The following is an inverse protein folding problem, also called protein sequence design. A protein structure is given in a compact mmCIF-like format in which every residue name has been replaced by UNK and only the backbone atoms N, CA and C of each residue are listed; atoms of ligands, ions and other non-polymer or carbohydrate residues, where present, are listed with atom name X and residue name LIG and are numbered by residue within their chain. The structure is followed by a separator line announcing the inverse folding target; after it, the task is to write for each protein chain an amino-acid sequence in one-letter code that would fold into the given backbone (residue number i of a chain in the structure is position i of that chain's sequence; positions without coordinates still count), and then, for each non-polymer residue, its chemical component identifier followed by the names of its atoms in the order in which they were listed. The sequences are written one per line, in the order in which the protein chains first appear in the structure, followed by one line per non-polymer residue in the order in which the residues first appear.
data_IF_290497857073
#
_entry.id   IF_290497857073
#
_cell.length_a   1.000
_cell.length_b   1.000
_cell.length_c   1.000
_cell.angle_alpha   90.00
_cell.angle_beta   90.00
_cell.angle_gamma   90.00
#
_symmetry.space_group_name_H-M   'P 1'
#
loop_
_entity.id
_entity.type
_entity.pdbx_description
1 polymer ?
#
# COMPACT_ATOMS: atom_id res chain seq x y z
N UNK A 1 4.45 -14.37 5.11
CA UNK A 1 4.18 -13.23 4.35
C UNK A 1 2.64 -12.44 4.32
N UNK A 2 2.34 -11.61 5.08
CA UNK A 2 1.37 -10.88 5.45
C UNK A 2 1.46 -9.72 4.71
N UNK A 3 0.36 -8.77 3.85
CA UNK A 3 0.26 -8.10 3.41
C UNK A 3 -1.00 -7.24 3.24
N UNK A 4 -1.11 -5.41 3.49
CA UNK A 4 -1.57 -5.03 3.70
C UNK A 4 -1.86 -4.05 2.35
N UNK A 5 -2.54 -3.29 1.78
CA UNK A 5 -2.48 -1.72 1.28
C UNK A 5 -2.15 -0.15 1.42
N UNK A 6 -1.31 0.42 2.01
CA UNK A 6 -2.04 1.71 2.43
C UNK A 6 -1.56 1.52 4.03
N UNK A 7 -1.98 2.09 4.72
CA UNK A 7 -1.74 2.15 6.45
C UNK A 7 -2.18 1.33 7.23
N UNK A 8 -1.68 0.07 6.69
CA UNK A 8 -1.67 -1.03 7.76
C UNK A 8 -1.38 -1.20 8.78
N UNK A 9 -0.90 -0.55 9.56
CA UNK A 9 -0.09 -0.58 10.86
C UNK A 9 -0.97 -1.10 12.06
N UNK A 10 -2.20 -0.80 11.89
CA UNK A 10 -3.42 -1.28 12.99
C UNK A 10 -3.57 -3.13 13.08
N UNK A 11 -3.21 -3.26 11.60
CA UNK A 11 -3.36 -5.10 11.75
C UNK A 11 -1.90 -5.86 12.03
N UNK A 12 -0.55 -4.99 12.61
CA UNK A 12 0.59 -5.54 13.03
C UNK A 12 0.31 -6.89 13.79
N UNK A 13 -0.35 -6.82 15.13
CA UNK A 13 -0.92 -7.53 15.73
C UNK A 13 -1.10 -8.69 15.43
N UNK A 14 -1.93 -9.13 14.17
CA UNK A 14 -2.61 -10.35 13.42
C UNK A 14 -1.69 -10.50 12.38
N UNK A 15 -1.53 -9.44 11.95
CA UNK A 15 -0.07 -10.55 11.04
C UNK A 15 1.67 -10.98 11.36
N UNK A 16 1.85 -10.71 12.72
CA UNK A 16 2.74 -11.22 13.43
C UNK A 16 2.30 -12.32 13.91
N UNK A 17 1.12 -12.39 14.29
CA UNK A 17 0.77 -13.81 14.51
C UNK A 17 0.21 -14.86 13.81
N UNK A 18 0.58 -14.95 12.53
CA UNK A 18 0.66 -15.91 11.10
C UNK A 18 1.17 -15.84 9.86
N UNK A 19 2.30 -15.05 10.26
CA UNK A 19 3.61 -14.34 9.03
C UNK A 19 4.50 -14.36 9.32
N UNK A 20 5.55 -14.93 8.63
CA UNK A 20 6.98 -14.61 8.95
C UNK A 20 7.61 -13.06 8.38
N UNK A 21 6.72 -12.16 7.81
CA UNK A 21 6.88 -10.80 7.31
C UNK A 21 5.42 -10.18 7.34
N UNK A 22 5.94 -8.96 7.30
CA UNK A 22 4.35 -7.90 7.19
C UNK A 22 4.83 -7.08 5.96
N UNK A 23 4.06 -7.02 4.81
CA UNK A 23 4.58 -5.48 4.04
C UNK A 23 3.65 -4.70 4.16
N UNK A 24 3.61 -3.62 3.91
CA UNK A 24 2.41 -2.70 4.49
C UNK A 24 2.93 -0.86 3.67
N UNK A 25 2.40 0.29 3.65
CA UNK A 25 2.88 1.07 4.25
C UNK A 25 2.50 2.25 5.30
N UNK A 26 3.31 3.00 5.83
CA UNK A 26 3.01 4.42 6.48
C UNK A 26 3.06 3.57 7.97
N UNK A 27 4.15 3.00 8.26
CA UNK A 27 4.38 2.37 9.78
C UNK A 27 5.00 3.19 10.78
N UNK A 28 4.20 3.64 11.56
CA UNK A 28 4.50 4.61 12.68
C UNK A 28 6.14 4.31 13.30
N UNK A 29 6.48 4.94 13.98
CA UNK A 29 7.71 4.78 14.78
C UNK A 29 7.51 3.49 15.67
N UNK A 30 6.57 3.71 16.43
CA UNK A 30 5.84 2.77 17.53
C UNK A 30 5.96 1.41 17.01
N UNK A 31 5.05 1.01 15.75
CA UNK A 31 4.84 0.07 14.88
C UNK A 31 6.24 -0.92 14.70
N UNK A 32 7.12 0.18 14.34
CA UNK A 32 8.26 -0.29 14.32
C UNK A 32 9.19 -1.15 15.37
N UNK A 33 8.95 -0.50 16.81
CA UNK A 33 9.62 -0.53 17.43
C UNK A 33 9.16 -1.96 18.15
N UNK A 34 7.56 -1.88 17.99
CA UNK A 34 6.68 -3.08 18.60
C UNK A 34 6.67 -4.30 17.85
N UNK A 35 7.17 -4.09 16.57
CA UNK A 35 7.21 -5.33 15.84
C UNK A 35 8.38 -6.17 15.65
N UNK A 36 7.45 -7.97 15.87
CA UNK A 36 8.32 -8.80 16.37
C UNK A 36 8.82 -9.97 14.63
N UNK A 37 8.47 -9.45 13.85
CA UNK A 37 8.59 -9.89 12.76
C UNK A 37 9.50 -8.82 11.37
N UNK A 38 10.13 -8.96 10.19
CA UNK A 38 10.22 -7.99 9.68
C UNK A 38 9.14 -7.25 9.09
N UNK A 39 9.40 -5.96 9.08
CA UNK A 39 8.47 -5.31 8.39
C UNK A 39 9.33 -4.55 7.09
N UNK A 40 8.32 -4.69 5.72
CA UNK A 40 8.90 -4.11 4.74
C UNK A 40 7.55 -2.41 4.67
N UNK A 41 8.11 -1.83 4.64
CA UNK A 41 7.64 -0.38 4.60
C UNK A 41 7.62 0.05 2.87
N UNK A 42 6.73 -0.30 2.31
CA UNK A 42 6.75 -0.58 0.89
C UNK A 42 6.21 1.08 0.11
N UNK A 43 5.60 1.87 0.92
CA UNK A 43 4.75 3.70 0.95
C UNK A 43 3.31 2.75 0.72
N UNK A 44 2.39 4.13 1.09
CA UNK A 44 0.74 3.84 1.03
C UNK A 44 0.64 3.79 -0.24
N UNK A 45 1.61 4.97 -1.09
CA UNK A 45 0.70 5.29 -2.63
C UNK A 45 1.10 4.23 -3.69
N UNK A 46 2.53 3.97 -3.55
CA UNK A 46 2.84 2.52 -4.44
C UNK A 46 2.03 0.99 -4.08
N UNK A 47 1.71 0.86 -2.90
CA UNK A 47 0.97 -0.65 -2.44
C UNK A 47 -0.53 -0.28 -3.24
N UNK A 48 -1.05 0.86 -2.90
CA UNK A 48 -2.39 0.89 -3.59
C UNK A 48 -2.61 1.61 -4.71
N UNK A 49 -1.72 2.27 -4.72
CA UNK A 49 -1.98 2.31 -6.78
C UNK A 49 -2.27 1.01 -7.83
N UNK A 50 -1.77 0.13 -7.77
CA UNK A 50 -2.07 -1.21 -8.45
C UNK A 50 -3.80 -1.78 -8.33
N UNK A 51 -4.27 -0.71 -7.61
CA UNK A 51 -6.02 -1.54 -7.58
C UNK A 51 -6.55 -0.69 -8.64
N UNK A 52 -5.95 0.89 -8.76
CA UNK A 52 -6.54 1.96 -9.63
C UNK A 52 -7.02 1.39 -10.74
N UNK A 53 -6.09 0.20 -11.80
CA UNK A 53 -6.44 -0.43 -13.17
C UNK A 53 -7.51 -1.28 -13.27
N UNK A 54 -7.66 -1.55 -11.93
CA UNK A 54 -8.55 -2.52 -11.76
C UNK A 54 -10.03 -1.59 -11.62
N UNK A 55 -9.93 -0.48 -10.75
CA UNK A 55 -11.05 0.59 -10.24
C UNK A 55 -11.71 0.63 -11.90
N UNK A 56 -10.42 1.39 -12.84
CA UNK A 56 -10.87 1.68 -14.21
C UNK A 56 -11.83 0.82 -14.95
N UNK A 57 -11.31 -0.43 -15.17
CA UNK A 57 -11.94 -1.60 -15.28
C UNK A 57 -13.26 -1.42 -15.12
N UNK A 58 -13.87 -1.75 -13.67
CA UNK A 58 -14.66 -1.94 -13.16
C UNK A 58 -15.78 -0.24 -13.12
N UNK A 59 -15.25 0.53 -13.15
CA UNK A 59 -15.79 2.07 -13.82
C UNK A 59 -16.24 2.23 -15.16
N UNK A 60 -15.70 1.49 -16.07
CA UNK A 60 -15.72 1.68 -17.69
C UNK A 60 -17.03 0.20 -18.06
N UNK A 61 -16.71 -0.64 -17.37
CA UNK A 61 -17.83 -1.86 -16.90
C UNK A 61 -19.71 -1.14 -16.50
N UNK A 62 -19.32 -0.10 -15.32
CA UNK A 62 -20.50 0.77 -15.31
C UNK A 62 -20.85 1.86 -16.36
N UNK A 63 -20.14 1.90 -17.60
CA UNK A 63 -20.46 2.75 -19.00
C UNK A 63 -20.20 4.70 -19.00
N UNK A 64 -19.18 4.26 -17.30
CA UNK A 64 -18.57 5.61 -17.04
C UNK A 64 -17.01 5.74 -17.59
N UNK A 65 -16.33 7.44 -17.68
CA UNK A 65 -15.22 7.24 -18.09
C UNK A 65 -14.57 7.89 -16.87
N UNK A 66 -13.17 6.84 -16.77
CA UNK A 66 -12.23 7.16 -15.90
C UNK A 66 -10.96 7.52 -16.53
N UNK A 67 -9.77 7.75 -15.86
CA UNK A 67 -8.67 8.12 -16.36
C UNK A 67 -7.70 8.00 -14.99
N UNK A 68 -6.74 6.65 -15.09
CA UNK A 68 -6.14 6.36 -14.32
C UNK A 68 -4.66 7.62 -14.07
N UNK A 69 -4.18 8.52 -13.08
CA UNK A 69 -3.57 8.88 -13.23
C UNK A 69 -1.72 8.14 -13.19
N UNK A 70 -1.17 9.22 -13.68
CA UNK A 70 0.13 8.26 -14.11
C UNK A 70 0.95 8.46 -12.75
N UNK A 71 1.47 7.39 -12.07
CA UNK A 71 2.58 7.04 -10.99
C UNK A 71 3.69 7.89 -11.02
N UNK A 72 4.22 9.04 -11.94
CA UNK A 72 5.28 9.91 -12.02
C UNK A 72 4.51 10.84 -11.62
N UNK A 73 3.17 11.15 -12.16
CA UNK A 73 2.94 12.07 -11.76
C UNK A 73 2.85 12.51 -9.95
N UNK A 74 2.89 11.60 -9.12
CA UNK A 74 2.73 11.76 -7.67
C UNK A 74 4.07 12.23 -7.28
N UNK A 75 3.50 13.63 -6.67
CA UNK A 75 4.87 14.21 -5.87
C UNK A 75 6.03 13.95 -5.52
N UNK A 76 6.43 12.68 -4.54
CA UNK A 76 6.83 11.88 -3.97
C UNK A 76 8.09 11.36 -5.48
N UNK A 77 7.47 11.11 -6.41
CA UNK A 77 7.88 10.54 -8.09
C UNK A 77 8.70 11.85 -8.56
N UNK A 78 8.40 12.85 -8.54
CA UNK A 78 9.10 14.00 -9.09
C UNK A 78 10.69 14.85 -8.29
N UNK A 79 10.90 14.11 -6.61
CA UNK A 79 11.96 15.25 -6.20
C UNK A 79 12.99 13.57 -6.18
N UNK A 80 13.03 12.66 -5.99
CA UNK A 80 13.82 11.51 -6.35
C UNK A 80 14.33 10.73 -7.91
N UNK A 81 14.55 11.67 -8.97
CA UNK A 81 14.90 11.60 -10.01
C UNK A 81 16.69 11.83 -9.45
#
# INVERSE_FOLDING_TARGET
IAICGGSGGSLLAAAQAKADIYISGDFSYHQVLDATIPLIDAGHYYTEYPVLRYLDGYISDLGLESVVMPLEAHEFSQYHR
#
